data_IF_311292604140
#
_entry.id   IF_311292604140
#
_cell.length_a   1.000
_cell.length_b   1.000
_cell.length_c   1.000
_cell.angle_alpha   90.00
_cell.angle_beta   90.00
_cell.angle_gamma   90.00
#
_symmetry.space_group_name_H-M   'P 1'
#
loop_
_entity.id
_entity.type
_entity.pdbx_description
1 polymer ?
#
# COMPACT_ATOMS: atom_id res chain seq x y z
N UNK A 1 39.92 -58.41 49.62
CA UNK A 1 38.43 -58.48 49.08
C UNK A 1 38.04 -57.29 49.91
N UNK A 2 38.09 -56.18 49.08
CA UNK A 2 37.63 -54.70 49.53
C UNK A 2 36.10 -54.30 49.15
N UNK A 3 35.15 -54.22 49.27
CA UNK A 3 34.09 -53.68 48.39
C UNK A 3 34.09 -51.99 48.41
N UNK A 4 33.17 -51.75 47.11
CA UNK A 4 33.12 -50.45 46.26
C UNK A 4 31.93 -50.32 46.98
N UNK A 5 32.22 -48.23 47.49
CA UNK A 5 30.84 -47.42 47.62
C UNK A 5 29.66 -47.63 46.45
N UNK A 6 28.77 -47.44 47.31
CA UNK A 6 27.17 -47.69 45.89
C UNK A 6 27.30 -45.73 45.77
N UNK A 7 26.98 -45.65 44.57
CA UNK A 7 26.86 -44.05 44.48
C UNK A 7 25.05 -44.08 44.44
N UNK A 8 24.77 -42.92 45.32
CA UNK A 8 23.15 -42.83 45.25
C UNK A 8 22.98 -41.77 44.15
N UNK A 9 22.10 -42.75 43.53
CA UNK A 9 21.07 -41.60 42.35
C UNK A 9 20.35 -40.58 42.62
N UNK A 10 20.79 -39.35 41.66
CA UNK A 10 20.44 -38.11 42.12
C UNK A 10 19.35 -38.40 41.00
N UNK A 11 18.22 -37.93 41.95
CA UNK A 11 16.84 -37.80 40.73
C UNK A 11 16.55 -36.43 40.24
N UNK A 12 16.65 -36.14 39.22
CA UNK A 12 16.65 -35.37 37.98
C UNK A 12 14.83 -34.76 38.35
N UNK A 13 14.45 -34.08 38.98
CA UNK A 13 13.05 -33.21 38.64
C UNK A 13 12.80 -32.31 37.61
N UNK A 14 11.93 -33.19 36.87
CA UNK A 14 11.73 -32.65 35.52
C UNK A 14 10.61 -31.80 35.85
N UNK A 15 11.28 -29.80 35.68
CA UNK A 15 10.50 -29.69 35.64
C UNK A 15 9.36 -29.53 34.47
N UNK A 16 7.89 -29.46 35.23
CA UNK A 16 6.71 -29.43 33.97
C UNK A 16 6.56 -28.26 33.56
N UNK A 17 6.93 -27.79 32.21
CA UNK A 17 6.70 -26.92 31.21
C UNK A 17 5.52 -26.71 31.20
N UNK A 18 4.62 -25.21 32.12
CA UNK A 18 3.44 -24.98 31.55
C UNK A 18 3.20 -24.72 29.86
N UNK A 19 2.63 -25.89 29.89
CA UNK A 19 2.09 -25.30 28.29
C UNK A 19 1.04 -24.61 28.06
N UNK A 20 1.49 -23.57 27.16
CA UNK A 20 0.40 -22.46 27.30
C UNK A 20 -0.36 -22.74 26.04
N UNK A 21 -1.31 -22.40 26.78
CA UNK A 21 -2.69 -22.74 25.99
C UNK A 21 -3.15 -21.68 25.43
N UNK A 22 -2.90 -21.78 24.29
CA UNK A 22 -3.22 -21.31 22.36
C UNK A 22 -4.48 -21.25 22.06
N UNK A 23 -5.05 -21.61 22.91
CA UNK A 23 -6.62 -22.18 22.61
C UNK A 23 -7.62 -21.08 23.15
N UNK A 24 -6.75 -19.58 23.72
CA UNK A 24 -7.87 -18.42 23.95
C UNK A 24 -6.89 -17.63 22.75
N UNK A 25 -7.33 -17.10 21.71
CA UNK A 25 -7.28 -16.55 20.76
C UNK A 25 -8.39 -14.89 21.44
N UNK A 26 -7.54 -14.14 21.75
CA UNK A 26 -7.77 -12.79 22.29
C UNK A 26 -8.72 -12.20 21.19
N UNK A 27 -10.23 -11.99 21.43
CA UNK A 27 -10.50 -11.31 20.31
C UNK A 27 -10.33 -10.10 20.27
N UNK A 28 -9.46 -9.22 19.39
CA UNK A 28 -8.77 -7.86 19.44
C UNK A 28 -10.23 -7.25 19.22
N UNK A 29 -10.73 -6.30 20.47
CA UNK A 29 -11.89 -5.30 19.89
C UNK A 29 -11.08 -4.10 18.68
N UNK A 30 -11.90 -3.74 18.03
CA UNK A 30 -12.38 -3.37 17.28
C UNK A 30 -11.70 -1.43 17.13
N UNK A 31 -10.92 -0.98 16.97
CA UNK A 31 -10.73 0.34 17.36
C UNK A 31 -11.42 0.99 17.08
N UNK A 32 -12.83 1.12 16.17
CA UNK A 32 -13.62 1.86 15.18
C UNK A 32 -15.23 1.31 15.17
N UNK A 33 -16.00 1.27 15.77
CA UNK A 33 -17.37 0.90 15.95
C UNK A 33 -17.64 0.33 14.04
N UNK A 34 -17.50 1.15 13.24
CA UNK A 34 -17.89 1.21 12.15
C UNK A 34 -16.78 0.23 11.09
N UNK A 35 -16.21 -0.01 11.62
CA UNK A 35 -14.79 -0.60 11.05
C UNK A 35 -14.74 -1.90 11.94
N UNK A 36 -14.94 -2.71 12.24
CA UNK A 36 -14.74 -3.83 12.78
C UNK A 36 -13.83 -4.76 11.88
N UNK A 37 -12.91 -5.11 12.86
CA UNK A 37 -10.95 -5.86 12.42
C UNK A 37 -10.18 -4.66 12.17
N UNK A 38 -10.67 -3.29 12.38
CA UNK A 38 -9.58 -2.42 12.43
C UNK A 38 -8.99 -2.64 14.15
N UNK A 39 -7.62 -2.52 13.89
CA UNK A 39 -6.61 -2.59 15.33
C UNK A 39 -6.45 -1.00 15.60
N UNK A 40 -5.85 -0.58 16.79
CA UNK A 40 -4.81 0.17 17.05
C UNK A 40 -3.53 0.42 16.24
N UNK A 41 -2.79 2.01 15.56
CA UNK A 41 -1.42 2.06 15.03
C UNK A 41 -0.50 0.71 16.07
N UNK A 42 -0.73 1.03 17.14
CA UNK A 42 -0.01 0.62 18.47
C UNK A 42 0.05 -1.16 18.48
N UNK A 43 -0.75 -1.76 17.26
CA UNK A 43 -0.61 -2.87 17.30
C UNK A 43 0.17 -3.96 16.74
N UNK A 44 0.71 -5.03 17.91
CA UNK A 44 2.11 -5.75 17.93
C UNK A 44 1.85 -5.94 16.47
N UNK A 45 3.33 -6.34 15.50
CA UNK A 45 3.50 -6.44 14.26
C UNK A 45 4.91 -7.37 14.25
N UNK A 46 4.03 -8.42 13.41
CA UNK A 46 5.70 -9.00 13.20
C UNK A 46 6.50 -8.93 11.75
N UNK A 47 7.64 -8.87 11.77
CA UNK A 47 8.17 -8.17 10.59
C UNK A 47 9.01 -9.00 10.48
N UNK A 48 9.38 -9.64 9.05
CA UNK A 48 10.58 -10.09 8.41
C UNK A 48 11.53 -9.25 7.40
N UNK A 49 12.96 -9.36 7.70
CA UNK A 49 14.00 -8.87 6.92
C UNK A 49 14.55 -9.90 6.37
N UNK A 50 14.97 -9.67 4.61
CA UNK A 50 16.24 -10.44 3.74
C UNK A 50 16.56 -10.01 2.92
N UNK A 51 17.84 -10.44 2.51
CA UNK A 51 18.26 -9.76 1.32
C UNK A 51 17.51 -9.90 0.04
N UNK A 52 17.88 -9.04 -1.15
CA UNK A 52 17.20 -9.28 -2.16
C UNK A 52 18.09 -10.08 -2.83
N UNK A 53 17.74 -11.73 -3.14
CA UNK A 53 18.54 -12.88 -3.78
C UNK A 53 19.44 -12.28 -5.15
N UNK A 54 18.87 -10.93 -5.72
CA UNK A 54 19.64 -10.57 -7.32
C UNK A 54 20.32 -9.34 -6.80
N UNK A 55 20.26 -9.03 -5.33
CA UNK A 55 20.81 -7.68 -5.46
C UNK A 55 21.23 -7.72 -3.38
N UNK A 56 22.44 -8.19 -3.42
CA UNK A 56 22.74 -8.47 -1.66
C UNK A 56 23.17 -6.73 -1.77
N UNK A 57 22.94 -5.41 -2.02
CA UNK A 57 23.46 -4.53 -1.64
C UNK A 57 21.73 -3.80 -0.98
N UNK A 58 20.95 -4.69 -0.99
CA UNK A 58 19.52 -4.42 -0.75
C UNK A 58 18.79 -5.08 0.38
N UNK A 59 18.42 -4.72 1.16
CA UNK A 59 17.70 -4.93 2.24
C UNK A 59 16.17 -4.88 2.73
N UNK A 60 15.05 -5.73 2.34
CA UNK A 60 14.07 -5.18 2.23
C UNK A 60 13.50 -5.77 3.89
N UNK A 61 12.79 -4.94 4.65
CA UNK A 61 11.97 -4.97 5.85
C UNK A 61 10.03 -5.43 5.35
N UNK A 62 9.85 -5.99 5.69
CA UNK A 62 7.98 -6.40 5.69
C UNK A 62 7.61 -6.81 6.57
N UNK A 63 6.61 -6.18 6.74
CA UNK A 63 5.52 -6.37 7.78
C UNK A 63 4.98 -7.57 7.25
N UNK A 64 4.55 -8.45 7.97
CA UNK A 64 3.76 -9.91 7.55
C UNK A 64 2.51 -9.81 8.23
N UNK A 65 2.35 -8.90 9.30
CA UNK A 65 1.31 -8.89 10.39
C UNK A 65 0.20 -8.34 9.08
N UNK A 66 0.86 -6.99 8.71
CA UNK A 66 0.02 -6.61 7.43
C UNK A 66 -0.08 -7.26 6.36
N UNK A 67 0.86 -7.52 5.60
CA UNK A 67 1.11 -8.16 4.27
C UNK A 67 0.45 -9.46 3.97
N UNK A 68 -0.17 -10.35 5.24
CA UNK A 68 -0.92 -11.51 5.48
C UNK A 68 -2.37 -11.19 5.92
N UNK A 69 -2.97 -9.89 6.37
CA UNK A 69 -4.19 -9.51 6.48
C UNK A 69 -4.88 -9.44 5.20
N UNK A 70 -6.48 -9.42 5.35
CA UNK A 70 -7.15 -9.03 4.37
C UNK A 70 -7.55 -7.70 4.57
N UNK A 71 -7.62 -7.19 3.00
CA UNK A 71 -8.03 -5.38 2.60
C UNK A 71 -8.40 -5.28 1.68
N UNK A 72 -9.70 -4.79 1.31
CA UNK A 72 -10.13 -4.27 0.03
C UNK A 72 -10.93 -2.77 0.08
N UNK A 73 -10.37 -2.17 -1.04
CA UNK A 73 -10.22 -1.14 -1.39
C UNK A 73 -11.93 -1.15 -1.75
N UNK A 74 -12.48 0.18 -0.97
CA UNK A 74 -13.30 0.42 -1.13
C UNK A 74 -14.15 1.51 -1.98
N UNK A 75 -13.21 1.59 -2.74
CA UNK A 75 -13.71 2.29 -4.16
C UNK A 75 -14.98 2.37 -4.12
N UNK A 76 -15.46 4.00 -5.04
CA UNK A 76 -17.08 3.71 -5.62
C UNK A 76 -17.81 3.57 -4.18
N UNK A 77 -17.72 3.37 -2.64
CA UNK A 77 -18.67 3.00 -1.75
C UNK A 77 -18.67 4.35 -0.99
N UNK A 78 -19.66 4.85 -0.18
CA UNK A 78 -19.58 6.05 0.73
C UNK A 78 -18.29 5.70 1.47
N UNK A 79 -17.93 4.74 1.84
CA UNK A 79 -16.42 4.90 2.66
C UNK A 79 -14.92 5.25 1.96
N UNK A 80 -15.41 5.29 0.84
CA UNK A 80 -14.17 5.81 -0.23
C UNK A 80 -14.14 7.16 0.25
N UNK A 81 -13.34 8.08 0.79
CA UNK A 81 -13.28 9.47 0.91
C UNK A 81 -13.14 10.17 0.13
N UNK A 82 -12.23 9.85 -0.99
CA UNK A 82 -11.78 10.05 -2.15
C UNK A 82 -13.22 10.48 -3.00
N UNK A 83 -14.25 9.90 -2.93
CA UNK A 83 -15.64 10.06 -3.76
C UNK A 83 -16.91 10.56 -3.06
N UNK A 84 -16.37 11.18 -1.78
CA UNK A 84 -17.26 12.15 -0.86
C UNK A 84 -17.56 12.93 -1.25
N UNK A 85 -18.55 13.85 -2.13
CA UNK A 85 -19.00 15.32 -2.21
C UNK A 85 -19.19 15.90 -1.22
N UNK A 86 -18.11 17.35 -1.42
CA UNK A 86 -17.69 18.31 -0.64
C UNK A 86 -16.07 17.80 0.05
N UNK A 87 -15.69 16.52 0.09
CA UNK A 87 -14.68 16.40 0.91
C UNK A 87 -14.00 15.69 -0.56
N UNK A 88 -12.95 16.55 -1.47
CA UNK A 88 -12.61 16.32 -2.81
C UNK A 88 -10.78 16.04 -2.59
N UNK A 89 -10.35 16.58 -0.96
CA UNK A 89 -9.12 16.68 -0.70
C UNK A 89 -8.99 15.17 -0.15
N UNK A 90 -10.02 14.28 0.92
CA UNK A 90 -9.79 12.88 1.18
C UNK A 90 -9.41 11.56 -0.11
N UNK A 91 -8.95 11.09 0.94
CA UNK A 91 -8.36 9.72 -0.22
C UNK A 91 -7.44 10.03 -1.05
N UNK A 92 -7.19 8.63 -2.03
CA UNK A 92 -5.63 8.43 -2.67
C UNK A 92 -5.35 9.33 -3.50
N UNK A 93 -7.20 9.78 -4.07
CA UNK A 93 -7.08 10.54 -5.43
C UNK A 93 -6.53 12.41 -4.99
N UNK A 94 -6.39 12.71 -3.60
CA UNK A 94 -6.61 13.77 -3.41
C UNK A 94 -5.06 14.37 -3.72
N UNK A 95 -4.06 13.76 -3.70
CA UNK A 95 -2.68 13.82 -4.17
C UNK A 95 -2.22 14.09 -5.05
N UNK A 96 -3.70 13.63 -6.21
CA UNK A 96 -2.64 13.06 -8.08
C UNK A 96 -1.66 11.84 -7.78
N UNK A 97 -1.06 10.81 -8.77
CA UNK A 97 -0.14 10.46 -8.34
C UNK A 97 0.96 10.19 -9.41
N UNK A 98 2.47 10.37 -8.72
CA UNK A 98 3.42 10.11 -9.09
C UNK A 98 3.52 9.57 -10.12
N UNK A 99 4.33 9.59 -11.57
CA UNK A 99 4.60 8.32 -12.54
C UNK A 99 6.07 7.65 -11.63
N UNK A 100 5.91 6.28 -11.87
CA UNK A 100 7.29 5.36 -11.32
C UNK A 100 8.52 5.28 -12.44
N UNK A 101 8.66 5.82 -13.49
CA UNK A 101 8.68 5.52 -15.16
C UNK A 101 8.48 5.96 -15.94
N UNK A 102 9.36 6.27 -17.06
CA UNK A 102 8.82 6.26 -18.58
C UNK A 102 7.40 5.05 -19.08
N UNK A 103 7.43 3.36 -18.85
CA UNK A 103 6.75 2.58 -18.80
C UNK A 103 5.13 2.94 -18.39
N UNK A 104 5.35 3.68 -17.23
CA UNK A 104 4.15 4.24 -16.06
C UNK A 104 3.43 5.10 -17.06
N UNK A 105 4.09 6.00 -17.21
CA UNK A 105 3.83 7.19 -18.17
C UNK A 105 2.98 6.70 -19.67
N UNK A 106 3.55 5.68 -20.33
CA UNK A 106 3.12 5.40 -21.98
C UNK A 106 2.11 4.08 -21.15
N UNK A 107 1.82 3.86 -20.13
CA UNK A 107 0.73 3.25 -20.19
C UNK A 107 -0.15 3.82 -19.07
N UNK A 108 0.16 5.30 -18.66
CA UNK A 108 -1.36 5.75 -18.90
C UNK A 108 -1.59 6.67 -19.80
N UNK A 109 -0.49 7.36 -21.00
CA UNK A 109 -1.16 7.76 -22.41
C UNK A 109 -1.80 7.33 -22.90
N UNK A 110 -1.41 5.71 -23.22
CA UNK A 110 -2.39 4.96 -23.92
C UNK A 110 -3.96 4.40 -22.83
N UNK A 111 -4.04 4.52 -21.38
CA UNK A 111 -4.99 4.34 -21.02
C UNK A 111 -6.10 5.92 -21.60
N UNK A 112 -5.27 6.82 -21.34
CA UNK A 112 -5.62 8.62 -21.54
C UNK A 112 -6.45 8.07 -23.09
N UNK A 113 -6.12 7.35 -24.20
CA UNK A 113 -5.99 7.60 -25.17
C UNK A 113 -7.81 6.52 -25.63
N UNK A 114 -7.89 6.46 -24.61
CA UNK A 114 -9.32 5.12 -24.84
C UNK A 114 -10.35 5.69 -23.93
N UNK A 115 -10.09 7.30 -23.20
CA UNK A 115 -11.02 7.88 -22.17
C UNK A 115 -11.97 8.96 -23.66
N UNK A 116 -13.26 8.67 -23.62
CA UNK A 116 -14.37 9.48 -24.08
C UNK A 116 -15.04 10.53 -23.40
N UNK A 117 -15.44 11.38 -23.51
CA UNK A 117 -16.18 12.57 -22.60
C UNK A 117 -17.16 11.92 -21.86
N UNK A 118 -17.83 10.49 -22.26
CA UNK A 118 -18.67 10.01 -21.05
C UNK A 118 -17.87 9.01 -20.40
N UNK A 119 -16.65 8.94 -20.34
CA UNK A 119 -16.02 8.54 -19.12
C UNK A 119 -14.91 9.08 -18.03
N UNK A 120 -14.68 10.48 -18.69
CA UNK A 120 -14.21 11.53 -18.67
C UNK A 120 -14.40 12.83 -18.45
N UNK A 121 -14.94 13.07 -17.01
CA UNK A 121 -15.71 14.62 -16.57
C UNK A 121 -14.67 15.59 -16.97
N UNK A 122 -13.56 15.45 -16.37
CA UNK A 122 -12.49 16.86 -17.18
C UNK A 122 -11.68 16.43 -18.31
N UNK A 123 -11.91 16.33 -19.23
CA UNK A 123 -11.08 15.15 -20.78
C UNK A 123 -10.83 16.89 -21.25
N UNK A 124 -11.71 17.60 -21.39
CA UNK A 124 -11.15 18.48 -22.21
C UNK A 124 -10.34 19.62 -21.21
N UNK A 125 -10.21 19.87 -20.30
CA UNK A 125 -9.24 19.97 -19.27
C UNK A 125 -7.42 19.31 -19.00
N UNK A 126 -8.23 18.14 -19.43
CA UNK A 126 -7.26 16.72 -19.35
C UNK A 126 -6.14 17.16 -20.90
N UNK A 127 -6.87 16.95 -21.90
CA UNK A 127 -6.25 17.15 -23.33
C UNK A 127 -6.12 18.93 -23.32
N UNK A 128 -6.26 19.74 -23.22
CA UNK A 128 -6.23 21.00 -23.42
C UNK A 128 -4.74 21.22 -22.86
N UNK A 129 -4.25 22.92 -23.10
CA UNK A 129 -2.93 23.26 -23.00
C UNK A 129 -2.55 22.55 -22.01
N UNK A 130 -2.97 22.85 -20.76
CA UNK A 130 -1.89 22.20 -19.50
C UNK A 130 -2.15 21.07 -19.56
N UNK A 131 -2.62 19.92 -20.45
CA UNK A 131 -2.66 18.53 -19.86
C UNK A 131 -3.17 17.70 -18.74
N UNK A 132 -2.74 16.67 -18.34
CA UNK A 132 -3.51 15.67 -17.41
C UNK A 132 -1.99 15.21 -16.57
N UNK A 133 -0.75 15.79 -17.13
CA UNK A 133 0.20 15.86 -15.98
C UNK A 133 0.70 16.75 -16.01
N UNK A 134 1.12 16.93 -14.87
CA UNK A 134 2.44 18.35 -14.05
C UNK A 134 3.55 17.72 -13.37
N UNK A 135 4.66 18.72 -13.27
CA UNK A 135 5.56 18.48 -12.68
C UNK A 135 5.47 18.96 -11.14
N UNK A 136 5.92 18.32 -10.79
CA UNK A 136 5.88 18.30 -9.18
C UNK A 136 7.17 17.90 -7.88
N UNK A 137 7.16 18.60 -7.26
CA UNK A 137 8.38 17.59 -6.10
C UNK A 137 8.01 16.43 -5.24
N UNK A 138 9.17 15.54 -5.60
CA UNK A 138 8.48 14.47 -5.46
C UNK A 138 10.08 13.60 -4.57
N UNK A 139 10.54 13.70 -3.28
CA UNK A 139 11.71 13.75 -2.20
C UNK A 139 12.78 14.46 -3.05
N UNK A 140 12.71 15.71 -3.22
CA UNK A 140 13.68 16.46 -3.66
C UNK A 140 14.25 16.33 -5.02
N UNK A 141 13.56 15.58 -6.13
CA UNK A 141 13.32 15.52 -7.67
C UNK A 141 12.03 15.88 -7.83
N UNK A 142 11.90 16.73 -9.66
CA UNK A 142 10.86 16.43 -10.17
C UNK A 142 10.64 15.85 -10.83
N UNK A 143 9.14 15.47 -10.43
CA UNK A 143 8.84 14.02 -11.18
C UNK A 143 7.02 14.00 -12.16
N UNK A 144 6.48 13.78 -13.09
CA UNK A 144 5.54 13.95 -13.26
C UNK A 144 4.72 13.26 -12.54
N UNK A 145 3.59 13.90 -12.25
CA UNK A 145 2.15 13.41 -11.47
C UNK A 145 1.04 13.66 -12.45
N UNK A 146 0.12 12.94 -11.94
CA UNK A 146 -1.50 13.10 -12.40
C UNK A 146 -1.82 14.72 -11.97
N UNK A 147 -2.26 15.53 -12.62
CA UNK A 147 -2.17 17.10 -12.74
C UNK A 147 -3.52 16.78 -11.33
N UNK A 148 -3.43 18.08 -10.69
CA UNK A 148 -4.93 18.22 -9.71
C UNK A 148 -5.76 19.14 -10.54
N UNK A 149 -6.75 19.09 -10.22
CA UNK A 149 -7.84 19.91 -10.97
C UNK A 149 -9.25 19.68 -10.09
N UNK A 150 -9.53 21.24 -9.57
CA UNK A 150 -10.62 21.35 -8.44
C UNK A 150 -10.33 20.48 -7.01
N UNK A 151 -8.92 20.66 -6.51
CA UNK A 151 -8.91 19.31 -5.29
C UNK A 151 -8.28 18.49 -5.29
N UNK A 152 -8.07 17.92 -6.53
CA UNK A 152 -7.91 16.02 -6.43
C UNK A 152 -7.77 15.90 -8.15
N UNK A 153 -7.29 14.38 -8.24
CA UNK A 153 -6.61 14.01 -9.29
C UNK A 153 -7.81 14.76 -10.74
N UNK A 154 -7.00 14.78 -12.04
CA UNK A 154 -8.10 15.43 -12.95
C UNK A 154 -8.90 13.92 -13.20
N UNK A 155 -8.15 12.93 -13.16
CA UNK A 155 -9.34 11.55 -13.51
C UNK A 155 -10.33 11.16 -12.73
N UNK A 156 -10.13 12.34 -11.39
CA UNK A 156 -11.01 11.98 -10.52
C UNK A 156 -12.63 12.56 -10.81
N UNK A 157 -13.94 11.79 -11.14
CA UNK A 157 -14.70 12.06 -11.58
C UNK A 157 -15.59 12.67 -10.38
N UNK A 158 -16.54 13.74 -10.23
CA UNK A 158 -17.14 13.84 -9.02
C UNK A 158 -18.66 13.21 -8.93
N UNK A 159 -19.45 13.63 -8.33
CA UNK A 159 -20.56 12.59 -7.84
C UNK A 159 -22.00 13.40 -8.87
N UNK A 160 -21.61 14.44 -9.52
CA UNK A 160 -22.72 15.13 -10.46
C UNK A 160 -22.19 14.66 -11.54
N UNK A 161 -20.89 13.78 -11.80
CA UNK A 161 -20.44 13.29 -13.47
C UNK A 161 -21.84 12.31 -13.57
N UNK A 162 -22.66 12.51 -15.23
CA UNK A 162 -23.36 11.49 -15.61
C UNK A 162 -23.05 10.17 -16.01
N UNK A 163 -21.72 10.26 -16.17
CA UNK A 163 -20.71 8.85 -16.58
C UNK A 163 -20.06 8.23 -15.30
N UNK A 164 -20.80 8.57 -13.80
CA UNK A 164 -20.71 8.19 -12.51
C UNK A 164 -19.64 8.74 -11.67
N UNK A 165 -19.12 8.74 -10.73
CA UNK A 165 -18.57 9.49 -9.70
C UNK A 165 -16.96 8.16 -10.18
N UNK A 166 -15.93 8.62 -9.18
CA UNK A 166 -14.81 7.70 -8.92
C UNK A 166 -13.80 7.99 -10.09
N UNK A 167 -12.80 7.01 -9.92
CA UNK A 167 -11.61 7.36 -11.05
C UNK A 167 -12.02 6.43 -12.71
N UNK A 168 -11.95 7.66 -13.80
CA UNK A 168 -12.62 7.15 -14.98
C UNK A 168 -11.26 6.30 -15.10
N UNK A 169 -9.79 6.20 -15.42
CA UNK A 169 -9.23 5.31 -15.66
C UNK A 169 -9.79 3.68 -15.08
N UNK A 170 -10.01 3.82 -13.74
CA UNK A 170 -10.55 2.74 -13.07
C UNK A 170 -11.92 2.12 -13.71
N UNK A 171 -12.71 3.18 -13.67
CA UNK A 171 -14.40 2.77 -14.50
C UNK A 171 -14.04 2.32 -16.05
N UNK A 172 -13.07 2.88 -16.65
CA UNK A 172 -13.14 2.44 -17.77
C UNK A 172 -12.14 0.80 -18.09
N UNK A 173 -11.46 0.43 -17.12
CA UNK A 173 -10.30 -0.65 -17.14
C UNK A 173 -11.84 -1.57 -16.79
N UNK A 174 -12.72 -1.66 -15.95
CA UNK A 174 -13.76 -2.18 -15.69
C UNK A 174 -14.67 -2.61 -16.69
N UNK A 175 -15.10 -1.35 -17.16
CA UNK A 175 -16.09 -1.71 -18.62
C UNK A 175 -15.43 -2.32 -19.85
N UNK A 176 -13.94 -2.51 -20.37
CA UNK A 176 -13.20 -2.82 -21.07
C UNK A 176 -13.07 -4.60 -20.45
N UNK A 177 -13.54 -4.97 -19.20
CA UNK A 177 -13.12 -6.28 -18.78
C UNK A 177 -11.71 -6.33 -18.65
N UNK A 178 -10.65 -5.70 -18.20
CA UNK A 178 -9.12 -5.78 -17.82
C UNK A 178 -9.11 -5.10 -16.41
N UNK A 179 -7.98 -5.65 -16.26
CA UNK A 179 -7.20 -5.46 -14.56
C UNK A 179 -7.42 -3.77 -14.93
N UNK A 180 -7.72 -3.23 -13.27
CA UNK A 180 -7.19 -1.64 -13.40
C UNK A 180 -5.94 -1.59 -13.58
N UNK A 181 -5.19 -2.45 -13.10
CA UNK A 181 -3.44 -2.38 -12.88
C UNK A 181 -3.36 -1.79 -14.16
N UNK A 182 -3.39 -2.07 -15.19
CA UNK A 182 -3.11 -1.61 -16.70
C UNK A 182 -3.72 -0.45 -17.30
N UNK A 183 -4.31 0.47 -16.46
CA UNK A 183 -4.81 1.62 -17.01
C UNK A 183 -4.84 2.65 -16.05
N UNK A 184 -4.04 1.95 -14.97
CA UNK A 184 -3.88 3.30 -13.53
C UNK A 184 -2.35 3.34 -13.59
N UNK A 185 -2.01 4.61 -13.03
CA UNK A 185 -0.63 5.14 -12.83
C UNK A 185 -0.46 3.51 -11.57
N UNK A 186 1.22 2.94 -11.36
CA UNK A 186 1.93 2.24 -10.63
C UNK A 186 1.11 2.42 -9.19
N UNK A 187 1.61 3.52 -8.61
CA UNK A 187 0.76 4.06 -7.11
C UNK A 187 -0.54 4.30 -7.04
N UNK A 188 -1.15 4.45 -8.00
CA UNK A 188 -2.63 3.91 -7.45
C UNK A 188 -3.75 2.97 -7.33
N UNK A 189 -2.25 1.72 -8.08
CA UNK A 189 -2.79 0.32 -7.42
C UNK A 189 -2.08 -0.21 -6.58
N UNK A 190 -0.82 0.46 -6.79
CA UNK A 190 0.35 -0.20 -4.97
C UNK A 190 -0.57 0.20 -3.88
N UNK A 191 -1.29 1.67 -3.61
CA UNK A 191 -2.32 1.52 -2.66
C UNK A 191 -2.78 0.57 -1.82
N UNK A 192 -3.35 0.25 -0.59
CA UNK A 192 -2.55 1.01 -0.03
C UNK A 192 -0.93 0.31 0.55
N UNK A 193 -0.59 -0.12 -0.07
CA UNK A 193 0.78 -0.53 0.23
C UNK A 193 2.01 0.94 0.33
N UNK A 194 2.72 1.19 1.61
CA UNK A 194 3.53 1.88 1.50
C UNK A 194 5.06 1.12 1.19
N UNK A 195 5.83 1.60 0.34
CA UNK A 195 7.53 1.80 0.16
C UNK A 195 8.14 2.66 0.46
N UNK A 196 9.07 2.69 1.64
CA UNK A 196 9.97 3.80 2.20
C UNK A 196 11.42 3.05 1.88
N UNK A 197 12.78 4.19 1.06
CA UNK A 197 13.78 3.97 0.86
C UNK A 197 14.64 4.55 2.15
N UNK A 198 15.67 3.75 2.42
CA UNK A 198 16.91 4.61 2.89
C UNK A 198 18.20 3.72 2.97
N UNK A 199 18.96 4.90 2.86
CA UNK A 199 20.78 4.39 3.16
C UNK A 199 20.94 4.11 4.25
N UNK A 200 21.31 2.62 4.57
CA UNK A 200 22.17 2.40 5.67
C UNK A 200 23.79 1.66 6.11
N UNK A 201 24.11 2.69 6.77
CA UNK A 201 25.07 2.08 7.05
C UNK A 201 25.50 1.04 8.33
N UNK A 202 26.06 -0.19 7.98
CA UNK A 202 26.71 -1.15 8.11
C UNK A 202 28.05 -1.22 9.37
N UNK A 203 27.66 -2.09 10.32
CA UNK A 203 28.66 -1.39 11.32
C UNK A 203 30.30 -2.03 11.16
N UNK A 204 30.23 -2.67 9.69
CA UNK A 204 31.89 -2.31 9.02
C UNK A 204 31.86 -1.68 7.85
N UNK A 205 30.91 -0.48 8.23
CA UNK A 205 31.03 0.85 7.26
C UNK A 205 30.54 0.29 5.57
N UNK A 206 29.74 -0.35 5.35
CA UNK A 206 29.07 -0.75 4.09
C UNK A 206 27.90 -0.11 3.86
N UNK A 207 27.73 0.24 2.80
CA UNK A 207 26.05 1.52 2.45
C UNK A 207 25.21 0.43 2.12
N UNK A 208 24.05 0.32 2.26
CA UNK A 208 23.18 -0.93 1.87
C UNK A 208 21.78 -0.36 1.60
N UNK A 209 20.92 -0.31 0.60
CA UNK A 209 19.78 0.30 0.35
C UNK A 209 18.52 -0.77 1.32
N UNK A 210 17.65 -0.31 2.08
CA UNK A 210 16.94 -0.70 2.68
C UNK A 210 15.71 -0.32 2.15
N UNK A 211 14.92 -1.07 2.04
CA UNK A 211 13.25 -1.21 1.52
C UNK A 211 12.47 -1.91 2.76
N UNK A 212 11.60 -0.44 3.09
CA UNK A 212 10.81 -1.13 4.32
C UNK A 212 9.44 -0.97 3.48
N UNK A 213 8.48 -2.75 3.62
CA UNK A 213 7.15 -2.59 2.99
C UNK A 213 5.87 -3.07 4.41
N UNK A 214 5.29 -1.91 4.01
CA UNK A 214 4.11 -1.50 5.39
C UNK A 214 3.07 -0.71 4.41
N UNK A 215 2.10 -0.89 5.38
CA UNK A 215 0.65 -0.11 5.22
C UNK A 215 1.08 1.45 4.91
N UNK A 216 0.17 2.24 3.98
CA UNK A 216 0.48 3.58 3.57
C UNK A 216 -0.61 4.36 4.95
#
# INVERSE_FOLDING_TARGET
>A
MRAAPRHAGSRCGAARSKATDWTTVKTVESAHPDHPGEVELDFAREWVEFYDPDNPGHLIAADLTWLLSRWTCVFGTPACQGTVEGRPDDGCCSHGAFLSDDDDRARLDDAVSKLTDADWQFRDKGLGRKGYLELDEHEGEEQFRTRKYKGACIFLNRPDFPGGMGCALHTKAMALGVQPLTMKPDVCWQLPIRRSQEWVTRPDGTEILKTTVTEY
#
